data_IF_301400758933
#
_entry.id   IF_301400758933
#
_cell.length_a   1.000
_cell.length_b   1.000
_cell.length_c   1.000
_cell.angle_alpha   90.00
_cell.angle_beta   90.00
_cell.angle_gamma   90.00
#
_symmetry.space_group_name_H-M   'P 1'
#
loop_
_entity.id
_entity.type
_entity.pdbx_description
1 polymer ?
#
# COMPACT_ATOMS: atom_id res chain seq x y z
N UNK A 1 -13.51 4.81 -5.76
CA UNK A 1 -13.08 4.90 -6.97
C UNK A 1 -13.16 4.05 -8.29
N UNK A 2 -13.90 3.05 -8.26
CA UNK A 2 -13.68 1.78 -9.51
C UNK A 2 -15.32 1.91 -10.02
N UNK A 3 -15.71 3.04 -10.02
CA UNK A 3 -16.95 3.48 -10.80
C UNK A 3 -16.61 4.44 -11.74
N UNK A 4 -15.49 5.02 -11.57
CA UNK A 4 -15.06 6.58 -12.16
C UNK A 4 -14.47 5.74 -13.34
N UNK A 5 -15.14 6.72 -14.76
CA UNK A 5 -14.19 6.57 -15.88
C UNK A 5 -13.31 7.00 -16.21
N UNK A 6 -12.26 5.96 -16.31
CA UNK A 6 -10.70 6.17 -16.46
C UNK A 6 -10.24 6.31 -14.88
N UNK A 7 -10.48 5.77 -13.83
CA UNK A 7 -10.33 5.44 -12.53
C UNK A 7 -8.50 5.14 -12.54
N UNK A 8 -8.30 4.34 -13.24
CA UNK A 8 -6.81 3.94 -13.23
C UNK A 8 -6.08 5.09 -13.68
N UNK A 9 -6.23 5.66 -14.55
CA UNK A 9 -5.88 6.12 -14.89
C UNK A 9 -5.07 7.81 -14.16
N UNK A 10 -6.53 8.41 -13.45
CA UNK A 10 -6.53 9.11 -12.39
C UNK A 10 -5.26 8.54 -11.41
N UNK A 11 -5.87 7.55 -10.86
CA UNK A 11 -5.04 7.18 -9.57
C UNK A 11 -3.58 6.93 -9.68
N UNK A 12 -2.99 6.80 -11.13
CA UNK A 12 -1.65 7.15 -11.02
C UNK A 12 -1.29 8.28 -11.43
N UNK A 13 -1.82 8.80 -12.21
CA UNK A 13 -1.76 10.19 -11.97
C UNK A 13 -1.64 11.34 -10.41
N UNK A 14 -2.65 10.82 -9.75
CA UNK A 14 -2.75 11.30 -8.14
C UNK A 14 -1.20 10.32 -7.50
N UNK A 15 -1.01 9.13 -7.65
CA UNK A 15 0.10 8.63 -7.44
C UNK A 15 2.19 9.05 -7.43
N UNK A 16 1.83 9.26 -8.77
CA UNK A 16 3.13 9.76 -9.79
C UNK A 16 2.95 11.48 -8.98
N UNK A 17 2.36 12.05 -8.68
CA UNK A 17 2.08 13.48 -8.13
C UNK A 17 2.46 13.21 -6.13
N UNK A 18 2.38 12.07 -5.87
CA UNK A 18 2.94 11.78 -4.31
C UNK A 18 1.74 12.75 -4.00
N UNK A 19 0.35 12.43 -3.97
CA UNK A 19 -0.68 12.95 -3.13
C UNK A 19 -1.24 11.83 -2.65
N UNK A 20 -1.07 10.37 -3.08
CA UNK A 20 -1.77 8.95 -2.60
C UNK A 20 -1.28 7.74 -3.65
N UNK A 21 -0.41 6.70 -3.08
CA UNK A 21 -0.25 5.62 -3.24
C UNK A 21 -0.07 4.88 -2.18
N UNK A 22 0.34 3.64 -2.79
CA UNK A 22 0.00 2.38 -2.20
C UNK A 22 0.82 2.00 -0.63
N UNK A 23 1.87 3.03 -0.54
CA UNK A 23 3.31 3.12 0.90
C UNK A 23 2.26 4.00 1.60
N UNK A 24 1.71 5.09 0.80
CA UNK A 24 0.87 5.40 2.02
C UNK A 24 -0.38 4.73 2.59
N UNK A 25 -0.76 4.33 1.60
CA UNK A 25 -2.38 3.23 2.36
C UNK A 25 -1.96 2.39 3.17
N UNK A 26 -0.62 1.93 2.94
CA UNK A 26 -0.56 1.02 3.56
C UNK A 26 -0.06 1.30 4.80
N UNK A 27 0.98 2.59 5.20
CA UNK A 27 1.44 2.58 6.04
C UNK A 27 0.57 3.82 7.26
N UNK A 28 -0.42 4.35 6.41
CA UNK A 28 -0.70 5.32 7.01
C UNK A 28 -2.26 5.01 7.19
N UNK A 29 -3.15 4.27 6.66
CA UNK A 29 -4.48 3.44 6.85
C UNK A 29 -4.26 2.38 7.31
N UNK A 30 -3.85 1.23 6.92
CA UNK A 30 -3.90 -0.25 7.21
C UNK A 30 -3.35 -0.24 8.37
N UNK A 31 -2.14 0.03 8.51
CA UNK A 31 -1.29 -0.12 9.58
C UNK A 31 -1.71 0.13 10.71
N UNK A 32 -2.07 1.89 11.11
CA UNK A 32 -2.72 1.68 11.81
C UNK A 32 -3.87 1.45 12.86
N UNK A 33 -5.13 0.90 11.94
CA UNK A 33 -6.27 0.28 11.79
C UNK A 33 -5.61 -1.31 12.77
N UNK A 34 -4.79 -1.76 12.07
CA UNK A 34 -4.41 -3.03 12.34
C UNK A 34 -3.85 -2.90 14.00
N UNK A 35 -3.17 -2.10 14.02
CA UNK A 35 -2.17 -1.70 15.25
C UNK A 35 -3.58 -1.35 16.72
N UNK A 36 -4.40 -0.50 16.21
CA UNK A 36 -5.70 -0.22 17.22
C UNK A 36 -6.43 -1.35 17.24
N UNK A 37 -6.18 -2.37 16.50
CA UNK A 37 -7.45 -3.44 16.96
C UNK A 37 -5.96 -4.57 17.64
N UNK A 38 -4.82 -4.59 17.75
CA UNK A 38 -3.96 -5.38 18.09
C UNK A 38 -4.22 -6.71 17.24
N UNK A 39 -4.60 -6.95 15.95
CA UNK A 39 -4.34 -8.25 15.35
C UNK A 39 -2.96 -9.02 15.61
N UNK A 40 -1.94 -8.22 15.56
CA UNK A 40 -0.21 -9.25 15.37
C UNK A 40 -0.50 -9.63 16.92
N UNK A 41 -1.21 -9.09 17.87
CA UNK A 41 -0.40 -9.02 19.38
C UNK A 41 -1.15 -10.03 20.19
N UNK A 42 -3.14 -10.14 19.53
CA UNK A 42 -3.48 -10.82 20.44
C UNK A 42 -3.62 -12.48 20.13
N UNK A 43 -3.31 -13.11 21.45
CA UNK A 43 -3.55 -14.76 21.54
C UNK A 43 -5.02 -15.39 21.87
N UNK A 44 -5.78 -14.96 21.75
CA UNK A 44 -7.32 -15.12 21.44
C UNK A 44 -7.77 -15.46 20.39
N UNK A 45 -7.49 -15.67 19.46
CA UNK A 45 -7.95 -16.21 18.42
C UNK A 45 -7.95 -17.54 18.06
N UNK A 46 -8.89 -18.37 17.97
CA UNK A 46 -9.28 -19.73 17.04
C UNK A 46 -8.72 -20.21 15.94
N UNK A 47 -8.57 -21.08 16.12
CA UNK A 47 -7.77 -21.42 14.49
C UNK A 47 -8.00 -20.95 12.92
N UNK A 48 -9.30 -20.62 12.62
CA UNK A 48 -9.97 -20.18 11.27
C UNK A 48 -9.16 -18.69 11.37
N UNK A 49 -8.98 -17.77 12.69
CA UNK A 49 -8.51 -16.56 12.85
C UNK A 49 -6.99 -16.36 12.73
N UNK A 50 -6.46 -17.31 13.40
CA UNK A 50 -5.09 -17.94 13.21
C UNK A 50 -4.67 -17.52 11.78
N UNK A 51 -5.21 -18.59 10.94
CA UNK A 51 -4.78 -18.84 9.78
C UNK A 51 -5.26 -17.39 8.71
N UNK A 52 -6.26 -16.80 8.98
CA UNK A 52 -6.56 -15.51 8.46
C UNK A 52 -6.17 -14.23 8.99
N UNK A 53 -4.90 -14.53 10.42
CA UNK A 53 -4.10 -13.35 10.47
C UNK A 53 -2.56 -13.72 9.51
N UNK A 54 -2.39 -15.59 9.48
CA UNK A 54 -0.98 -15.36 8.43
C UNK A 54 -1.41 -14.82 7.05
N UNK A 55 -2.30 -15.29 6.28
CA UNK A 55 -2.97 -14.56 5.12
C UNK A 55 -2.57 -12.98 5.10
N UNK A 56 -3.00 -12.42 5.93
CA UNK A 56 -3.49 -11.21 6.22
C UNK A 56 -1.50 -10.65 6.13
N UNK A 57 -0.91 -11.32 6.82
CA UNK A 57 0.66 -10.72 6.71
C UNK A 57 1.33 -10.83 5.75
N UNK A 58 0.93 -12.02 4.68
CA UNK A 58 1.65 -12.46 3.51
C UNK A 58 0.98 -11.31 2.69
N UNK A 59 -0.18 -10.72 2.29
CA UNK A 59 -0.72 -9.85 2.25
C UNK A 59 -0.05 -8.57 2.03
N UNK A 60 0.20 -8.36 3.27
CA UNK A 60 0.92 -6.72 3.90
C UNK A 60 2.45 -7.15 3.17
N UNK A 61 3.17 -8.10 3.20
CA UNK A 61 4.31 -8.54 2.69
C UNK A 61 4.41 -8.43 1.15
N UNK A 62 3.44 -8.39 0.74
CA UNK A 62 3.11 -8.93 -0.71
C UNK A 62 2.85 -7.05 -1.02
N UNK A 63 2.36 -6.49 -0.63
CA UNK A 63 2.07 -4.93 -0.33
C UNK A 63 3.20 -4.14 -0.21
N UNK A 64 4.10 -4.73 0.82
CA UNK A 64 5.78 -3.57 0.93
C UNK A 64 6.31 -3.74 -0.51
N UNK A 65 6.58 -5.05 -0.85
CA UNK A 65 7.51 -5.46 -2.42
C UNK A 65 6.93 -4.52 -3.44
N UNK A 66 5.40 -4.29 -3.37
CA UNK A 66 4.98 -3.79 -4.27
C UNK A 66 4.78 -1.51 -4.06
N UNK A 67 4.66 -1.63 -3.18
CA UNK A 67 4.89 -0.32 -2.72
C UNK A 67 6.90 0.11 -3.10
N UNK A 68 7.88 -0.41 -2.86
CA UNK A 68 9.01 -0.41 -3.37
C UNK A 68 9.31 -0.41 -4.41
N UNK A 69 8.68 -1.45 -5.39
CA UNK A 69 8.42 -0.73 -6.79
C UNK A 69 8.27 -0.07 -7.54
N UNK A 70 7.27 0.52 -6.57
CA UNK A 70 6.33 2.17 -6.89
C UNK A 70 7.63 2.86 -6.99
N UNK A 71 7.74 3.26 -5.39
CA UNK A 71 8.73 4.61 -5.04
C UNK A 71 9.85 4.41 -6.20
N UNK A 72 10.72 3.35 -6.14
CA UNK A 72 11.81 3.08 -7.11
C UNK A 72 11.22 3.72 -8.59
N UNK A 73 10.47 3.51 -9.22
CA UNK A 73 10.00 3.94 -10.56
C UNK A 73 9.84 5.15 -10.51
N UNK A 74 8.71 5.71 -9.22
CA UNK A 74 8.45 7.30 -9.21
C UNK A 74 9.42 8.41 -9.09
N UNK A 75 10.53 7.65 -8.33
CA UNK A 75 12.09 8.09 -8.30
C UNK A 75 12.78 8.52 -9.60
N UNK A 76 12.96 7.24 -10.32
CA UNK A 76 13.31 7.34 -11.36
C UNK A 76 12.95 7.91 -12.78
N UNK A 77 11.65 8.59 -12.32
CA UNK A 77 10.65 9.38 -12.99
C UNK A 77 11.09 10.72 -13.09
N UNK A 78 11.02 10.93 -11.72
CA UNK A 78 11.47 12.06 -11.39
C UNK A 78 12.81 12.66 -11.64
N UNK A 79 13.61 11.84 -11.34
CA UNK A 79 15.23 11.73 -11.76
C UNK A 79 15.01 12.62 -13.71
N UNK A 80 14.33 11.36 -14.13
CA UNK A 80 14.39 11.53 -15.60
C UNK A 80 13.89 13.02 -15.86
N UNK A 81 13.12 13.78 -15.48
CA UNK A 81 12.29 14.91 -15.66
C UNK A 81 13.18 16.04 -15.43
N UNK A 82 13.89 15.91 -13.82
CA UNK A 82 14.75 17.00 -13.87
C UNK A 82 15.94 17.23 -14.56
N UNK A 83 16.60 15.85 -15.25
CA UNK A 83 17.46 16.12 -15.95
C UNK A 83 17.08 16.27 -17.57
N UNK A 84 15.75 16.56 -17.32
CA UNK A 84 15.67 17.19 -18.99
C UNK A 84 15.09 18.73 -19.45
N UNK A 85 15.18 19.45 -17.72
CA UNK A 85 14.99 20.58 -17.40
C UNK A 85 16.08 21.45 -17.58
#
# INVERSE_FOLDING_TARGET
GNGIEGFTRKAVEIAVAGIYDLRQHKDEVLMPVLRKWRVFERADFGAECEQARIELSVLLDDMEVSADRFENKREALRARLAARD
#
